data_IF_362588532197
#
_entry.id   IF_362588532197
#
_cell.length_a   1.000
_cell.length_b   1.000
_cell.length_c   1.000
_cell.angle_alpha   90.00
_cell.angle_beta   90.00
_cell.angle_gamma   90.00
#
_symmetry.space_group_name_H-M   'P 1'
#
loop_
_entity.id
_entity.type
_entity.pdbx_description
1 polymer ?
#
# COMPACT_ATOMS: atom_id res chain seq x y z
N UNK A 1 3.87 -24.48 -1.34
CA UNK A 1 2.70 -23.55 -0.18
C UNK A 1 2.99 -23.36 0.67
N UNK A 2 2.61 -21.75 0.90
CA UNK A 2 2.99 -21.17 1.81
C UNK A 2 2.39 -20.93 3.13
N UNK A 3 2.33 -20.67 4.17
CA UNK A 3 1.72 -20.39 5.35
C UNK A 3 1.79 -18.57 5.62
N UNK A 4 1.02 -18.10 5.23
CA UNK A 4 0.82 -16.66 5.08
C UNK A 4 -0.39 -15.79 6.65
N UNK A 5 0.17 -15.10 6.69
CA UNK A 5 -0.63 -14.06 7.89
C UNK A 5 -0.84 -12.44 7.51
N UNK A 6 -2.05 -12.53 7.31
CA UNK A 6 -2.42 -11.15 6.55
C UNK A 6 -3.24 -10.16 7.60
N UNK A 7 -2.69 -9.11 7.93
CA UNK A 7 -2.78 -8.00 8.67
C UNK A 7 -3.79 -6.82 7.92
N UNK A 8 -5.35 -7.00 8.37
CA UNK A 8 -5.84 -5.83 7.38
C UNK A 8 -5.71 -4.78 7.68
N UNK A 9 -5.34 -4.70 9.07
CA UNK A 9 -4.96 -3.11 9.78
C UNK A 9 -3.90 -2.06 9.12
N UNK A 10 -2.94 -3.23 8.14
CA UNK A 10 -1.68 -2.88 7.84
C UNK A 10 -1.57 -2.85 7.07
N UNK A 11 -2.37 -3.75 5.88
CA UNK A 11 -2.37 -4.23 4.95
C UNK A 11 -1.22 -4.82 4.48
N UNK A 12 -0.65 -5.63 5.56
CA UNK A 12 0.93 -6.33 5.57
C UNK A 12 0.50 -7.55 5.55
N UNK A 13 1.58 -8.58 4.86
CA UNK A 13 1.43 -9.84 5.29
C UNK A 13 2.81 -10.63 5.70
N UNK A 14 2.80 -11.55 6.93
CA UNK A 14 3.42 -12.25 7.66
C UNK A 14 3.45 -13.57 6.89
N UNK A 15 5.19 -13.72 6.29
CA UNK A 15 5.44 -15.10 5.95
C UNK A 15 5.36 -16.01 6.67
N UNK A 16 5.43 -17.34 6.34
CA UNK A 16 6.14 -18.61 7.10
C UNK A 16 7.01 -19.19 5.59
N UNK A 17 8.48 -19.28 5.92
CA UNK A 17 9.24 -19.94 4.90
C UNK A 17 8.51 -21.40 4.66
N UNK A 18 8.83 -22.13 3.99
CA UNK A 18 8.34 -23.29 3.61
C UNK A 18 8.70 -24.38 4.21
N UNK A 19 7.66 -24.95 4.28
CA UNK A 19 8.05 -26.54 4.79
C UNK A 19 6.91 -26.82 6.07
N UNK A 20 6.34 -27.66 6.84
CA UNK A 20 5.27 -28.18 7.64
C UNK A 20 3.64 -28.02 6.88
N UNK A 21 3.37 -27.74 5.21
CA UNK A 21 2.59 -28.40 4.94
C UNK A 21 2.95 -30.20 4.89
N UNK A 22 1.98 -30.81 6.12
CA UNK A 22 2.25 -32.49 5.55
C UNK A 22 0.55 -32.85 5.15
N UNK A 23 0.33 -33.51 4.61
CA UNK A 23 -0.71 -33.91 3.98
C UNK A 23 -2.29 -34.45 4.88
N UNK A 24 -1.42 -35.06 6.36
CA UNK A 24 -1.88 -35.29 7.96
C UNK A 24 -2.89 -34.32 8.59
N UNK A 25 -2.20 -32.86 7.79
CA UNK A 25 -3.25 -31.22 8.70
C UNK A 25 -2.75 -31.23 9.73
N UNK A 26 -2.11 -31.73 10.51
CA UNK A 26 -1.34 -31.47 12.09
C UNK A 26 -0.31 -30.47 12.07
N UNK A 27 0.34 -30.91 11.33
CA UNK A 27 1.37 -29.37 11.51
C UNK A 27 1.07 -28.29 10.79
N UNK A 28 0.44 -28.51 9.66
CA UNK A 28 -0.34 -27.24 8.87
C UNK A 28 -0.80 -26.36 9.62
N UNK A 29 -1.94 -27.20 10.37
CA UNK A 29 -2.77 -26.13 11.49
C UNK A 29 -1.85 -25.80 12.65
N UNK A 30 -0.88 -26.63 12.91
CA UNK A 30 -0.27 -25.90 14.33
C UNK A 30 0.53 -24.64 13.48
N UNK A 31 1.48 -24.95 12.25
CA UNK A 31 1.86 -23.97 11.98
C UNK A 31 1.21 -22.65 11.75
N UNK A 32 -0.15 -22.74 11.43
CA UNK A 32 -1.22 -21.39 10.90
C UNK A 32 -1.18 -20.92 12.60
N UNK A 33 -1.74 -21.86 13.12
CA UNK A 33 -1.99 -21.39 15.06
C UNK A 33 -0.55 -20.47 15.38
N UNK A 34 0.58 -20.65 15.03
CA UNK A 34 1.68 -20.28 15.51
C UNK A 34 1.94 -18.64 14.74
N UNK A 35 1.42 -18.60 13.57
CA UNK A 35 1.21 -17.68 12.33
C UNK A 35 0.54 -16.54 13.50
N UNK A 36 -0.83 -16.65 13.72
CA UNK A 36 -2.02 -16.26 14.39
C UNK A 36 -1.93 -15.67 15.86
N UNK A 37 -1.13 -16.47 16.19
CA UNK A 37 -0.96 -16.36 17.75
C UNK A 37 0.61 -15.16 18.04
N UNK A 38 1.85 -15.31 16.65
CA UNK A 38 2.56 -13.95 16.68
C UNK A 38 1.69 -13.07 16.44
N UNK A 39 0.58 -13.05 16.01
CA UNK A 39 0.05 -11.63 15.67
C UNK A 39 -0.77 -11.28 16.65
N UNK A 40 -1.35 -12.10 17.40
CA UNK A 40 -2.24 -11.34 18.62
C UNK A 40 -0.97 -10.91 19.60
N UNK A 41 0.19 -11.45 19.78
CA UNK A 41 0.98 -11.19 20.71
C UNK A 41 1.47 -9.72 20.30
N UNK A 42 1.84 -9.39 19.00
CA UNK A 42 1.88 -8.46 18.28
C UNK A 42 1.07 -7.00 18.73
N UNK A 43 -0.06 -7.51 19.09
CA UNK A 43 -1.24 -6.84 19.36
C UNK A 43 -2.08 -6.39 18.73
N UNK A 44 -2.09 -7.16 17.66
CA UNK A 44 -3.23 -7.02 16.53
C UNK A 44 -4.82 -7.69 16.91
N UNK A 45 -5.76 -7.18 16.61
CA UNK A 45 -6.87 -8.07 16.77
C UNK A 45 -7.23 -9.22 16.24
N UNK A 46 -8.09 -10.40 16.50
CA UNK A 46 -8.20 -11.72 16.05
C UNK A 46 -8.93 -11.02 15.22
N UNK A 47 -9.80 -10.41 14.49
CA UNK A 47 -11.28 -9.66 13.52
C UNK A 47 -9.96 -9.12 12.02
N UNK A 48 -8.95 -8.85 12.22
CA UNK A 48 -7.77 -8.33 12.22
C UNK A 48 -6.65 -8.98 11.38
N UNK A 49 -7.08 -10.41 11.46
CA UNK A 49 -5.85 -11.26 11.59
C UNK A 49 -6.78 -12.23 10.45
N UNK A 50 -5.96 -13.50 9.43
CA UNK A 50 -6.20 -13.70 8.42
C UNK A 50 -5.43 -14.81 8.07
N UNK A 51 -5.27 -16.19 8.29
CA UNK A 51 -4.55 -17.03 8.07
C UNK A 51 -4.72 -18.26 7.25
N UNK A 52 -3.63 -18.37 6.10
CA UNK A 52 -3.82 -19.34 5.22
C UNK A 52 -3.38 -19.62 4.69
N UNK A 53 -3.04 -21.07 4.00
CA UNK A 53 -2.14 -21.78 3.06
C UNK A 53 -2.46 -21.08 1.68
N UNK A 54 -1.48 -20.78 0.85
CA UNK A 54 -1.44 -20.41 -0.22
C UNK A 54 -0.61 -20.81 -0.96
N UNK A 55 -0.67 -21.03 -2.67
CA UNK A 55 0.80 -20.99 -3.61
C UNK A 55 1.37 -20.21 -3.56
N UNK A 56 2.96 -19.53 -3.73
CA UNK A 56 3.38 -18.62 -4.03
C UNK A 56 2.70 -17.71 -4.72
N UNK A 57 1.90 -18.12 -6.34
CA UNK A 57 1.21 -17.26 -6.79
C UNK A 57 0.21 -16.58 -6.40
N UNK A 58 -0.62 -17.52 -5.70
CA UNK A 58 -1.25 -16.55 -4.78
C UNK A 58 -1.42 -15.84 -3.90
N UNK A 59 -0.33 -15.98 -3.24
CA UNK A 59 0.96 -15.43 -2.44
C UNK A 59 1.32 -13.75 -2.76
N UNK A 60 1.61 -13.83 -3.90
CA UNK A 60 2.07 -12.98 -4.48
C UNK A 60 1.46 -12.10 -5.33
N UNK A 61 -0.43 -12.48 -5.69
CA UNK A 61 -1.48 -11.81 -5.86
C UNK A 61 -1.96 -10.88 -4.61
N UNK A 62 -1.88 -11.28 -3.36
CA UNK A 62 -2.27 -10.97 -2.28
C UNK A 62 -1.35 -9.99 -1.89
N UNK A 63 -0.03 -9.64 -2.14
CA UNK A 63 0.81 -8.92 -2.00
C UNK A 63 0.72 -7.93 -2.61
N UNK A 64 0.69 -8.12 -3.38
CA UNK A 64 0.41 -6.62 -5.25
C UNK A 64 -1.17 -6.07 -4.64
N UNK A 65 -1.94 -6.62 -4.43
CA UNK A 65 -3.55 -6.41 -3.79
C UNK A 65 -3.27 -5.62 -2.82
N UNK A 66 -2.27 -5.88 -1.61
CA UNK A 66 -2.12 -4.70 -0.33
C UNK A 66 -1.44 -3.78 -0.73
N UNK A 67 -0.50 -3.65 -1.48
CA UNK A 67 0.30 -2.56 -1.94
C UNK A 67 -0.17 -1.84 -2.86
N UNK A 68 -1.63 -2.05 -3.52
CA UNK A 68 -2.32 -1.04 -4.33
C UNK A 68 -2.66 -0.07 -3.53
N UNK A 69 -2.73 1.67 -3.70
CA UNK A 69 -2.90 1.97 -3.23
C UNK A 69 -4.51 2.55 -2.70
N UNK A 70 -4.96 2.66 -1.53
CA UNK A 70 -6.48 3.10 -0.86
C UNK A 70 -6.84 4.19 -1.92
N UNK A 71 -8.29 3.96 -1.87
CA UNK A 71 -9.22 5.18 -2.52
C UNK A 71 -8.40 6.38 -1.93
N UNK A 72 -8.71 6.48 -0.51
CA UNK A 72 -8.67 7.62 0.51
C UNK A 72 -7.40 8.20 0.00
N UNK A 73 -6.19 7.17 -0.11
CA UNK A 73 -4.72 7.41 -0.49
C UNK A 73 -4.42 8.06 -1.85
N UNK A 74 -5.78 7.59 -3.07
CA UNK A 74 -5.81 7.74 -4.34
C UNK A 74 -6.32 9.79 -4.26
N UNK A 75 -7.20 9.49 -3.50
CA UNK A 75 -7.93 10.61 -3.52
C UNK A 75 -7.32 12.37 -2.87
N UNK A 76 -6.29 11.84 -1.71
CA UNK A 76 -5.36 12.82 -1.12
C UNK A 76 -4.23 12.98 -2.08
N UNK A 77 -3.97 12.32 -2.83
CA UNK A 77 -2.73 12.28 -3.98
C UNK A 77 -3.58 13.12 -5.32
N UNK A 78 -4.85 13.50 -5.43
CA UNK A 78 -5.50 13.96 -6.66
C UNK A 78 -5.60 15.38 -5.84
N UNK A 79 -6.24 15.69 -4.50
CA UNK A 79 -6.28 16.70 -3.58
C UNK A 79 -4.41 17.30 -3.89
N UNK A 80 -3.87 16.57 -3.55
CA UNK A 80 -2.12 17.62 -3.67
C UNK A 80 -2.06 17.80 -5.50
N UNK A 81 -2.19 17.36 -6.03
CA UNK A 81 -1.73 17.54 -7.40
C UNK A 81 -2.95 18.63 -8.09
N UNK A 82 -4.05 18.22 -7.08
CA UNK A 82 -4.58 19.68 -7.52
C UNK A 82 -4.44 20.70 -7.20
N UNK A 83 -3.65 21.30 -5.33
CA UNK A 83 -3.26 22.14 -5.14
C UNK A 83 -1.97 22.75 -5.54
N UNK A 84 -0.55 21.61 -6.03
CA UNK A 84 0.35 21.99 -6.72
C UNK A 84 0.10 22.24 -8.14
N UNK A 85 -0.75 22.30 -9.16
CA UNK A 85 -1.16 22.34 -10.32
C UNK A 85 -1.99 24.07 -10.31
N UNK A 86 -2.57 24.35 -9.01
CA UNK A 86 -3.05 25.80 -8.54
C UNK A 86 -2.02 26.90 -8.01
N UNK A 87 -1.08 26.46 -7.54
CA UNK A 87 0.25 27.36 -7.14
C UNK A 87 1.13 27.04 -8.15
N UNK A 88 1.10 26.46 -9.38
CA UNK A 88 1.71 26.74 -10.20
C UNK A 88 1.15 28.01 -11.73
N UNK A 89 -0.16 27.66 -11.37
CA UNK A 89 -1.06 28.83 -11.98
C UNK A 89 -0.42 30.15 -11.24
N UNK A 90 -0.86 30.38 -10.38
CA UNK A 90 -0.31 31.45 -9.48
C UNK A 90 0.79 32.31 -9.75
N UNK A 91 1.61 31.21 -9.65
CA UNK A 91 3.17 31.74 -9.85
C UNK A 91 3.27 32.20 -11.28
N UNK A 92 2.74 31.49 -12.58
CA UNK A 92 2.77 31.96 -13.67
C UNK A 92 2.20 33.64 -13.83
N UNK A 93 0.67 33.27 -12.87
CA UNK A 93 0.01 34.90 -13.00
C UNK A 93 0.70 36.31 -12.08
N UNK A 94 1.67 35.64 -11.27
CA UNK A 94 2.45 36.84 -10.57
C UNK A 94 3.94 37.23 -11.38
N UNK A 95 4.22 36.27 -12.27
CA UNK A 95 5.46 36.24 -13.44
C UNK A 95 5.26 37.49 -14.58
N UNK A 96 4.16 36.57 -14.78
CA UNK A 96 3.02 37.74 -16.04
C UNK A 96 2.91 39.14 -15.76
N UNK A 97 2.13 39.66 -14.41
CA UNK A 97 2.51 40.56 -13.89
C UNK A 97 3.68 41.98 -13.39
N UNK A 98 4.77 40.58 -13.07
CA UNK A 98 5.48 41.20 -12.83
C UNK A 98 6.45 41.80 -13.94
N UNK A 99 5.57 41.16 -15.38
CA UNK A 99 6.31 41.70 -17.02
C UNK A 99 7.51 40.59 -17.04
N UNK A 100 7.88 39.78 -16.49
CA UNK A 100 8.78 38.69 -16.63
C UNK A 100 8.30 37.41 -17.91
N UNK A 101 6.98 37.39 -17.73
CA UNK A 101 6.75 36.50 -18.44
C UNK A 101 5.49 37.36 -19.47
N UNK A 102 5.77 36.70 -20.35
CA UNK A 102 4.51 37.32 -21.62
C UNK A 102 3.02 36.26 -21.35
N UNK A 103 1.96 36.95 -21.91
CA UNK A 103 0.86 36.50 -21.55
C UNK A 103 0.65 34.69 -21.73
N UNK A 104 1.30 34.24 -22.77
CA UNK A 104 1.32 32.95 -23.37
C UNK A 104 2.26 31.84 -22.38
N UNK A 105 2.86 32.85 -21.33
CA UNK A 105 4.18 32.19 -20.50
C UNK A 105 5.51 31.96 -20.91
N UNK A 106 6.24 32.79 -21.72
CA UNK A 106 7.16 32.76 -22.15
C UNK A 106 8.24 33.68 -21.64
N UNK A 107 9.55 33.82 -21.56
CA UNK A 107 10.30 34.28 -20.84
C UNK A 107 10.05 36.16 -22.33
N UNK A 108 9.73 36.94 -21.23
CA UNK A 108 10.13 38.44 -22.14
C UNK A 108 11.42 38.64 -22.08
N UNK A 109 12.40 38.54 -23.30
CA UNK A 109 13.25 38.60 -23.04
C UNK A 109 13.71 40.32 -23.26
N UNK A 110 14.47 41.00 -22.19
CA UNK A 110 15.09 42.26 -22.24
C UNK A 110 15.69 42.86 -23.55
#
# INVERSE_FOLDING_TARGET
MIGICVIKSTRRIHEMMGGGYSEDGVIATSRLNTLKQNALNAGYKEDEIEVKWVTDKEGAVIQADLNKPTPEQIEEKEKETLIQAKIREQAIAELIKEGKLDKDGKIVKK
#
